data_IF_517395943859
#
_entry.id   IF_517395943859
#
_cell.length_a   1.000
_cell.length_b   1.000
_cell.length_c   1.000
_cell.angle_alpha   90.00
_cell.angle_beta   90.00
_cell.angle_gamma   90.00
#
_symmetry.space_group_name_H-M   'P 1'
#
loop_
_entity.id
_entity.type
_entity.pdbx_description
1 polymer ?
#
# COMPACT_ATOMS: atom_id res chain seq x y z
N UNK A 1 3.85 9.96 2.81
CA UNK A 1 3.56 8.60 2.81
C UNK A 1 2.30 8.73 2.34
N UNK A 2 1.10 9.80 3.00
CA UNK A 2 0.33 9.93 3.25
C UNK A 2 0.03 10.53 1.51
N UNK A 3 0.58 11.17 1.06
CA UNK A 3 0.80 11.66 -0.97
C UNK A 3 0.90 10.98 -1.60
N UNK A 4 1.50 9.70 -1.03
CA UNK A 4 1.84 8.50 -1.80
C UNK A 4 0.16 7.28 -1.96
N UNK A 5 -0.28 7.26 -1.12
CA UNK A 5 -1.38 6.33 -0.48
C UNK A 5 -2.42 7.01 -1.61
N UNK A 6 -2.93 8.50 -1.15
CA UNK A 6 -3.82 9.46 -2.02
C UNK A 6 -3.97 9.10 -3.13
N UNK A 7 -2.52 9.29 -3.97
CA UNK A 7 -2.21 8.91 -5.20
C UNK A 7 -2.54 7.88 -6.33
N UNK A 8 -2.14 6.90 -5.24
CA UNK A 8 -2.63 5.03 -5.37
C UNK A 8 -4.27 5.03 -5.46
N UNK A 9 -4.92 5.73 -4.49
CA UNK A 9 -6.21 5.45 -4.15
C UNK A 9 -6.64 6.04 -5.19
N UNK A 10 -6.35 7.21 -5.89
CA UNK A 10 -6.87 8.30 -7.18
C UNK A 10 -6.97 7.39 -8.25
N UNK A 11 -5.77 7.00 -8.64
CA UNK A 11 -5.41 5.90 -9.30
C UNK A 11 -6.26 4.81 -9.92
N UNK A 12 -6.87 4.01 -8.84
CA UNK A 12 -7.89 3.06 -8.59
C UNK A 12 -9.30 3.66 -8.53
N UNK A 13 -9.65 4.72 -8.44
CA UNK A 13 -10.43 5.53 -8.81
C UNK A 13 -11.19 5.63 -9.59
N UNK A 14 -10.15 6.24 -10.54
CA UNK A 14 -10.36 6.60 -11.36
C UNK A 14 -10.41 5.30 -12.80
N UNK A 15 -9.12 4.46 -13.24
CA UNK A 15 -9.54 3.09 -13.21
C UNK A 15 -10.78 2.87 -13.31
N UNK A 16 -11.33 2.06 -11.88
CA UNK A 16 -12.13 1.89 -11.66
C UNK A 16 -13.83 2.44 -12.59
N UNK A 17 -13.43 3.91 -12.34
CA UNK A 17 -14.85 4.42 -12.97
C UNK A 17 -14.71 4.70 -14.56
N UNK A 18 -13.66 3.74 -14.99
CA UNK A 18 -13.29 4.38 -16.32
C UNK A 18 -13.06 5.59 -17.07
N UNK A 19 -12.45 6.66 -16.55
CA UNK A 19 -12.41 7.94 -16.65
C UNK A 19 -11.12 7.89 -17.12
N UNK A 20 -10.23 6.91 -17.56
CA UNK A 20 -8.77 7.09 -17.76
C UNK A 20 -8.97 6.85 -19.66
N UNK A 21 -7.43 7.75 -19.56
CA UNK A 21 -7.65 8.17 -21.37
C UNK A 21 -6.34 7.23 -21.58
N UNK A 22 -4.97 6.95 -21.40
CA UNK A 22 -4.10 6.04 -21.24
C UNK A 22 -4.07 5.59 -21.01
N UNK A 23 -4.09 3.83 -20.79
CA UNK A 23 -4.06 3.18 -19.95
C UNK A 23 -2.63 2.65 -19.64
N UNK A 24 -1.92 2.47 -20.69
CA UNK A 24 -0.24 2.50 -20.59
C UNK A 24 0.43 3.10 -19.26
N UNK A 25 -0.13 4.65 -19.46
CA UNK A 25 0.55 5.89 -18.71
C UNK A 25 0.29 5.16 -17.31
N UNK A 26 -1.40 5.26 -17.04
CA UNK A 26 -2.16 4.77 -15.63
C UNK A 26 -1.24 3.55 -15.13
N UNK A 27 -0.90 2.01 -16.07
CA UNK A 27 -0.35 1.31 -15.12
C UNK A 27 1.14 1.84 -14.89
N UNK A 28 1.99 2.61 -15.57
CA UNK A 28 3.03 3.01 -15.18
C UNK A 28 2.95 3.78 -14.12
N UNK A 29 2.29 4.92 -14.06
CA UNK A 29 1.89 6.27 -12.51
C UNK A 29 1.83 4.65 -11.13
N UNK A 30 0.82 3.78 -11.77
CA UNK A 30 0.43 2.96 -10.61
C UNK A 30 1.46 2.22 -9.92
N UNK A 31 2.01 1.54 -10.88
CA UNK A 31 3.35 0.47 -9.92
C UNK A 31 5.02 1.29 -9.76
N UNK A 32 4.94 2.61 -10.16
CA UNK A 32 5.98 3.45 -9.39
C UNK A 32 5.64 3.96 -8.39
N UNK A 33 4.00 4.26 -8.01
CA UNK A 33 3.91 4.66 -7.06
C UNK A 33 3.67 3.76 -5.96
N UNK A 34 3.65 2.41 -6.88
CA UNK A 34 3.91 0.64 -5.55
C UNK A 34 5.21 0.98 -4.90
N UNK A 35 6.17 0.83 -6.16
CA UNK A 35 7.25 0.82 -5.58
C UNK A 35 7.52 1.54 -4.26
N UNK A 36 7.10 3.21 -4.58
CA UNK A 36 7.45 4.13 -3.67
C UNK A 36 7.06 3.79 -2.37
N UNK A 37 5.73 3.09 -2.81
CA UNK A 37 5.10 2.41 -1.14
C UNK A 37 5.63 1.67 -0.34
N UNK A 38 6.21 0.35 -1.36
CA UNK A 38 7.05 -0.52 -0.60
C UNK A 38 8.15 0.20 -0.06
N UNK A 39 8.58 1.16 -0.41
CA UNK A 39 10.10 1.98 0.96
C UNK A 39 9.11 2.44 1.95
N UNK A 40 8.04 3.36 2.06
CA UNK A 40 7.52 3.37 3.27
C UNK A 40 6.70 2.23 4.15
N UNK A 41 6.53 1.35 3.30
CA UNK A 41 5.96 0.04 4.28
C UNK A 41 7.18 -0.49 5.32
N UNK A 42 8.20 -0.70 4.43
CA UNK A 42 9.46 -0.81 5.22
C UNK A 42 10.01 0.03 6.20
N UNK A 43 9.86 1.47 6.28
CA UNK A 43 9.75 2.52 6.83
C UNK A 43 8.65 2.02 8.39
N UNK A 44 7.55 1.66 7.93
CA UNK A 44 6.48 1.91 9.17
C UNK A 44 6.96 0.27 9.94
N UNK A 45 7.43 -0.76 8.70
CA UNK A 45 7.58 -2.34 9.88
C UNK A 45 8.79 -1.78 10.64
N UNK A 46 9.60 -0.90 10.50
CA UNK A 46 11.38 -0.93 11.42
C UNK A 46 10.40 -0.51 12.60
N UNK A 47 9.45 0.59 12.61
CA UNK A 47 8.81 1.77 13.93
C UNK A 47 7.98 0.49 14.34
N UNK A 48 6.94 -0.30 13.48
CA UNK A 48 5.93 -1.33 14.28
C UNK A 48 6.86 -2.28 15.19
N UNK A 49 8.27 -3.25 14.78
CA UNK A 49 9.58 -3.65 15.26
C UNK A 49 9.64 -2.86 16.21
N UNK A 50 10.23 -1.77 16.28
CA UNK A 50 10.42 -1.28 17.47
C UNK A 50 9.79 -0.88 18.58
N UNK A 51 8.61 -0.79 18.36
CA UNK A 51 7.56 -1.00 19.44
C UNK A 51 7.00 -2.02 19.86
N UNK A 52 7.59 -3.20 19.20
CA UNK A 52 6.67 -4.78 19.75
C UNK A 52 7.92 -5.25 20.58
N UNK A 53 9.23 -5.12 19.98
CA UNK A 53 10.07 -5.48 20.80
C UNK A 53 10.78 -4.32 22.07
N UNK A 54 10.56 -3.62 22.36
CA UNK A 54 10.65 -2.13 23.72
C UNK A 54 9.20 -2.43 24.49
N UNK A 55 7.92 -2.85 23.97
CA UNK A 55 7.33 -3.62 24.85
C UNK A 55 7.01 -4.45 25.95
N UNK A 56 6.96 -3.63 27.61
CA UNK A 56 7.21 -4.59 28.71
C UNK A 56 6.09 -5.86 29.09
N UNK A 57 5.29 -6.42 27.78
CA UNK A 57 4.61 -7.03 27.81
C UNK A 57 5.37 -8.35 27.71
N UNK A 58 4.94 -9.53 28.14
CA UNK A 58 5.38 -11.31 27.69
C UNK A 58 4.68 -11.91 26.68
N UNK A 59 3.57 -11.56 26.54
CA UNK A 59 2.47 -11.89 25.91
C UNK A 59 2.24 -11.57 24.58
N UNK A 60 2.83 -12.31 23.06
CA UNK A 60 2.98 -11.31 22.17
C UNK A 60 1.53 -10.89 21.53
N UNK A 61 0.51 -11.62 21.96
CA UNK A 61 -0.19 -11.02 20.99
C UNK A 61 -0.42 -9.20 22.26
N UNK A 62 -0.57 -9.10 23.28
CA UNK A 62 -0.41 -7.62 23.89
C UNK A 62 0.84 -6.84 22.94
N UNK A 63 2.03 -7.26 22.47
CA UNK A 63 2.95 -6.57 22.08
C UNK A 63 2.49 -6.06 20.44
N UNK A 64 2.26 -7.50 19.69
CA UNK A 64 1.67 -6.86 18.51
C UNK A 64 -0.28 -5.85 18.29
N UNK A 65 -0.73 -5.69 19.37
CA UNK A 65 -1.62 -5.25 19.75
C UNK A 65 -1.34 -3.61 19.95
N UNK A 66 -0.17 -3.50 20.77
CA UNK A 66 0.57 -2.05 20.59
C UNK A 66 1.30 -1.04 19.74
N UNK A 67 2.05 -2.20 19.02
CA UNK A 67 2.43 -2.01 17.83
C UNK A 67 1.75 -1.38 16.73
N UNK A 68 0.35 -2.65 16.40
CA UNK A 68 -0.52 -1.81 15.42
C UNK A 68 -1.54 -0.77 15.98
N UNK A 69 -1.62 -0.33 16.97
CA UNK A 69 -2.00 0.24 17.54
C UNK A 69 -0.81 2.56 17.51
N UNK A 70 0.39 1.98 17.96
CA UNK A 70 1.19 3.02 17.39
C UNK A 70 1.97 2.87 16.00
N UNK A 71 1.67 2.01 15.22
CA UNK A 71 2.09 2.27 13.87
C UNK A 71 1.01 1.86 13.02
N UNK A 72 -0.28 2.22 12.59
CA UNK A 72 -1.55 1.96 11.97
C UNK A 72 -1.00 2.40 10.50
N UNK A 73 -0.27 2.71 10.16
CA UNK A 73 0.38 3.26 8.99
C UNK A 73 0.94 1.92 8.04
N UNK A 74 1.26 1.20 9.01
CA UNK A 74 1.62 -0.48 8.24
C UNK A 74 0.80 -0.97 7.74
N UNK A 75 -0.53 -0.94 8.80
CA UNK A 75 -1.59 -2.11 7.82
C UNK A 75 -2.10 -0.83 6.77
N UNK A 76 -2.13 0.27 6.88
CA UNK A 76 -2.92 0.49 5.75
C UNK A 76 -2.05 0.44 4.82
N UNK A 77 -0.78 0.28 5.04
CA UNK A 77 0.62 0.41 3.38
C UNK A 77 0.05 -0.77 2.80
N UNK A 78 0.02 -2.08 3.51
CA UNK A 78 -0.18 -3.18 3.03
C UNK A 78 -1.77 -3.43 2.59
N UNK A 79 -2.61 -2.86 2.91
CA UNK A 79 -3.93 -2.97 2.68
C UNK A 79 -4.23 -2.19 1.15
N UNK A 80 -3.65 -1.16 1.15
CA UNK A 80 -3.34 -0.31 -0.23
C UNK A 80 -2.46 -0.60 -1.46
N UNK A 81 -1.61 -1.60 -0.82
CA UNK A 81 -0.62 -2.31 -2.13
C UNK A 81 -1.45 -3.39 -2.69
N UNK A 82 -2.12 -3.99 -1.75
CA UNK A 82 -2.51 -5.24 -2.45
C UNK A 82 -3.84 -4.67 -3.04
N UNK A 83 -4.83 -3.81 -2.54
CA UNK A 83 -5.47 -3.39 -3.68
C UNK A 83 -4.96 -3.01 -4.84
N UNK A 84 -3.68 -2.36 -4.74
CA UNK A 84 -3.11 -1.71 -5.92
C UNK A 84 -2.62 -2.48 -7.12
N UNK A 85 -2.11 -3.82 -6.44
CA UNK A 85 -1.44 -4.87 -7.09
C UNK A 85 -2.64 -5.49 -7.47
N UNK A 86 -3.81 -6.03 -7.23
CA UNK A 86 -5.16 -6.42 -8.16
C UNK A 86 -5.47 -5.26 -9.34
N UNK A 87 -5.38 -4.35 -9.15
CA UNK A 87 -5.92 -3.34 -10.33
C UNK A 87 -4.18 -3.26 -11.40
N UNK A 88 -3.44 -3.35 -11.03
CA UNK A 88 -2.25 -3.57 -11.64
C UNK A 88 -2.33 -4.68 -12.30
N UNK A 89 -2.64 -5.75 -11.63
CA UNK A 89 -2.79 -7.23 -12.68
C UNK A 89 -3.68 -7.17 -13.54
N UNK A 90 -4.97 -6.35 -13.10
CA UNK A 90 -6.19 -6.07 -14.32
C UNK A 90 -5.57 -5.38 -15.11
N UNK A 91 -5.42 -4.19 -15.00
CA UNK A 91 -4.61 -3.21 -16.33
C UNK A 91 -3.96 -3.86 -17.16
N UNK A 92 -2.97 -4.48 -16.58
CA UNK A 92 -2.03 -5.70 -17.52
C UNK A 92 -2.73 -6.39 -18.37
N UNK A 93 -3.49 -7.43 -18.01
CA UNK A 93 -4.15 -8.21 -18.89
C UNK A 93 -4.98 -7.48 -19.69
N UNK A 94 -5.56 -6.36 -19.65
CA UNK A 94 -6.35 -4.96 -20.30
C UNK A 94 -5.47 -4.64 -21.50
N UNK A 95 -4.10 -4.47 -21.45
CA UNK A 95 -3.12 -3.80 -22.06
C UNK A 95 -2.36 -5.02 -23.03
N UNK A 96 -2.39 -6.36 -22.33
CA UNK A 96 -2.53 -7.34 -23.36
C UNK A 96 -3.37 -7.63 -24.18
N UNK A 97 -4.28 -7.72 -24.09
CA UNK A 97 -5.34 -7.77 -25.09
C UNK A 97 -6.40 -7.13 -25.92
N UNK A 98 -5.88 -5.74 -25.68
CA UNK A 98 -5.68 -4.95 -26.67
C UNK A 98 -4.52 -4.93 -27.50
#
# INVERSE_FOLDING_TARGET
MEKILNTITSIIETYESGSFKDLHVMHRELTSNMYYLTNEQVKARSKWLEVYYNSKSTVNAVKEREADKQVPELYLCRKIYEAAKGVAISMSLEIKLN
#
